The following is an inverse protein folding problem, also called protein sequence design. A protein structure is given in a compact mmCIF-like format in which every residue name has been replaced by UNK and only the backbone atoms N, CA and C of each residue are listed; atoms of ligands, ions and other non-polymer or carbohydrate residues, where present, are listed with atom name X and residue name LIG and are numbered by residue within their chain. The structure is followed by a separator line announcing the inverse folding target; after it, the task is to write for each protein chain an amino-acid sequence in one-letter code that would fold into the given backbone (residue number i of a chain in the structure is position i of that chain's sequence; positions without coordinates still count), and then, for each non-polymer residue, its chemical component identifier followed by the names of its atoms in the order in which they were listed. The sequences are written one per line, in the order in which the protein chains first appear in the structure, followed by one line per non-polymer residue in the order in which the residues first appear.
data_IF_297131962271
#
_entry.id   IF_297131962271
#
_cell.length_a   1.000
_cell.length_b   1.000
_cell.length_c   1.000
_cell.angle_alpha   90.00
_cell.angle_beta   90.00
_cell.angle_gamma   90.00
#
_symmetry.space_group_name_H-M   'P 1'
#
loop_
_entity.id
_entity.type
_entity.pdbx_description
1 polymer ?
#
# COMPACT_ATOMS: atom_id res chain seq x y z
N UNK A 1 23.69 9.43 6.96
CA UNK A 1 24.47 9.01 5.54
C UNK A 1 24.01 7.60 5.58
N UNK A 2 22.92 7.31 5.02
CA UNK A 2 22.68 5.92 5.01
C UNK A 2 22.97 5.51 3.34
N UNK A 3 24.06 4.23 3.18
CA UNK A 3 24.84 3.78 2.08
C UNK A 3 24.04 2.84 1.35
N UNK A 4 24.14 3.21 0.08
CA UNK A 4 23.10 2.54 -0.97
C UNK A 4 23.81 1.43 -0.70
N UNK A 5 22.62 -0.16 -0.83
CA UNK A 5 23.40 -1.46 -0.68
C UNK A 5 23.25 -1.35 -2.31
N UNK A 6 24.02 -2.03 -2.87
CA UNK A 6 23.79 -2.69 -4.78
C UNK A 6 24.15 -4.18 -4.17
N UNK A 7 22.55 -5.05 -5.10
CA UNK A 7 22.50 -6.03 -4.67
C UNK A 7 23.07 -6.31 -6.74
N UNK A 8 23.51 -7.76 -7.27
CA UNK A 8 23.55 -8.14 -8.20
C UNK A 8 22.08 -7.81 -8.67
N UNK A 9 22.25 -7.86 -9.91
CA UNK A 9 20.91 -7.55 -11.03
C UNK A 9 19.99 -8.87 -11.04
N UNK A 10 20.46 -10.02 -10.60
CA UNK A 10 19.52 -11.25 -10.44
C UNK A 10 19.05 -11.30 -8.90
N UNK A 11 19.85 -10.72 -8.20
CA UNK A 11 19.14 -10.72 -7.07
C UNK A 11 17.62 -9.81 -6.59
N UNK A 12 18.60 -7.68 -7.24
CA UNK A 12 17.46 -7.35 -7.76
C UNK A 12 16.35 -8.35 -7.92
N UNK A 13 15.98 -8.45 -9.16
CA UNK A 13 15.24 -8.81 -9.83
C UNK A 13 14.31 -9.57 -8.92
N UNK A 14 14.35 -10.63 -8.64
CA UNK A 14 13.87 -11.62 -7.40
C UNK A 14 13.01 -11.01 -6.23
N UNK A 15 14.31 -9.83 -5.68
CA UNK A 15 13.46 -9.29 -4.20
C UNK A 15 12.34 -7.65 -5.00
N UNK A 16 12.77 -7.61 -6.03
CA UNK A 16 11.36 -6.32 -6.82
C UNK A 16 9.96 -7.54 -7.16
N UNK A 17 10.39 -8.39 -7.53
CA UNK A 17 9.18 -9.47 -8.41
C UNK A 17 8.46 -9.78 -6.71
N UNK A 18 8.89 -10.35 -5.45
CA UNK A 18 8.28 -10.39 -4.28
C UNK A 18 7.57 -9.27 -3.51
N UNK A 19 8.53 -7.97 -4.13
CA UNK A 19 7.67 -7.35 -3.45
C UNK A 19 6.57 -6.93 -4.20
N UNK A 20 6.80 -7.01 -5.50
CA UNK A 20 5.20 -6.27 -6.25
C UNK A 20 4.63 -7.26 -5.85
N UNK A 21 4.68 -8.80 -5.82
CA UNK A 21 4.11 -9.74 -5.34
C UNK A 21 2.92 -9.60 -4.33
N UNK A 22 4.08 -8.96 -3.25
CA UNK A 22 3.56 -8.81 -1.98
C UNK A 22 2.48 -7.54 -1.80
N UNK A 23 2.84 -6.61 -2.36
CA UNK A 23 2.43 -5.18 -2.26
C UNK A 23 0.58 -5.65 -3.14
N UNK A 24 0.59 -6.06 -3.99
CA UNK A 24 -0.56 -6.38 -5.07
C UNK A 24 -1.57 -7.56 -4.10
N UNK A 25 -0.97 -8.91 -3.26
CA UNK A 25 -1.65 -9.41 -2.82
C UNK A 25 -2.17 -8.38 -1.34
N UNK A 26 -0.95 -7.95 -0.53
CA UNK A 26 -1.79 -7.29 0.89
C UNK A 26 -2.93 -6.34 0.07
N UNK A 27 -2.65 -5.54 -0.37
CA UNK A 27 -3.87 -4.86 -0.84
C UNK A 27 -5.15 -5.37 -1.49
N UNK A 28 -4.81 -6.62 -2.45
CA UNK A 28 -6.13 -7.39 -2.80
C UNK A 28 -7.02 -7.81 -1.43
N UNK A 29 -5.84 -8.05 -0.54
CA UNK A 29 -6.98 -8.89 1.08
C UNK A 29 -7.25 -7.74 1.67
N UNK A 30 -6.67 -6.50 1.75
CA UNK A 30 -6.99 -5.64 2.54
C UNK A 30 -8.88 -4.72 1.34
N UNK A 31 -9.39 -5.29 0.88
CA UNK A 31 -10.57 -5.19 0.15
C UNK A 31 -11.64 -5.70 1.02
N UNK A 32 -11.83 -6.01 1.97
CA UNK A 32 -12.87 -6.68 2.56
C UNK A 32 -13.98 -5.52 3.57
N UNK A 33 -13.29 -4.60 3.37
CA UNK A 33 -14.50 -3.20 3.98
C UNK A 33 -14.71 -2.14 3.27
N UNK A 34 -15.38 -1.53 3.06
CA UNK A 34 -15.83 -0.57 2.17
C UNK A 34 -15.03 0.13 2.24
N UNK A 35 -14.32 0.94 1.15
CA UNK A 35 -12.88 2.14 1.45
C UNK A 35 -11.72 1.85 2.26
N UNK A 36 -11.57 1.08 2.37
CA UNK A 36 -10.50 0.45 3.24
C UNK A 36 -9.47 0.52 1.94
N UNK A 37 -9.44 -0.18 0.89
CA UNK A 37 -8.16 -0.32 0.02
C UNK A 37 -8.17 0.41 -0.93
N UNK A 38 -9.00 1.64 -1.11
CA UNK A 38 -8.31 2.72 -2.00
C UNK A 38 -8.08 3.61 -1.40
N UNK A 39 -8.77 3.76 0.08
CA UNK A 39 -7.83 4.89 0.62
C UNK A 39 -6.94 4.68 1.27
N UNK A 40 -6.10 3.27 1.23
CA UNK A 40 -4.83 3.27 1.47
C UNK A 40 -4.24 3.87 0.51
N UNK A 41 -4.95 2.95 -0.29
CA UNK A 41 -3.92 3.17 -2.03
C UNK A 41 -3.84 4.67 -2.19
N UNK A 42 -4.77 5.45 -2.46
CA UNK A 42 -4.72 7.04 -2.08
C UNK A 42 -3.53 7.59 -1.50
N UNK A 43 -3.15 7.45 0.03
CA UNK A 43 -2.59 7.88 0.64
C UNK A 43 -1.46 7.34 0.29
N UNK A 44 -0.88 5.88 0.23
CA UNK A 44 0.21 5.76 -0.18
C UNK A 44 1.04 6.35 -1.56
N UNK A 45 -0.02 6.21 -2.80
CA UNK A 45 0.56 6.83 -3.60
C UNK A 45 0.21 8.06 -3.57
N UNK A 46 0.06 9.38 -2.72
CA UNK A 46 0.42 10.65 -2.23
C UNK A 46 1.18 10.92 -1.77
N UNK A 47 1.75 9.82 -0.91
CA UNK A 47 2.90 10.19 0.32
C UNK A 47 4.07 10.10 -0.77
N UNK A 48 4.06 8.51 -1.91
CA UNK A 48 5.08 8.67 -2.79
C UNK A 48 5.51 10.12 -3.89
N UNK A 49 4.63 10.41 -4.36
CA UNK A 49 3.97 11.63 -4.98
C UNK A 49 5.45 12.93 -4.10
N UNK A 50 4.70 13.19 -3.16
CA UNK A 50 5.27 14.05 -2.25
C UNK A 50 6.56 13.50 -1.94
N UNK A 51 7.37 12.52 -1.55
CA UNK A 51 8.47 12.35 -1.64
C UNK A 51 9.46 12.05 -2.80
N UNK A 52 8.56 12.16 -3.77
CA UNK A 52 9.18 12.46 -5.40
C UNK A 52 9.71 13.97 -5.26
N UNK A 53 9.14 14.63 -4.96
CA UNK A 53 9.05 16.31 -5.23
C UNK A 53 9.96 16.83 -4.26
N UNK A 54 9.93 16.04 -2.74
CA UNK A 54 10.99 16.41 -2.09
C UNK A 54 12.42 15.60 -2.59
N UNK A 55 12.78 14.90 -2.95
CA UNK A 55 13.94 14.78 -3.45
C UNK A 55 14.15 14.88 -5.46
N UNK A 56 13.53 15.77 -5.50
CA UNK A 56 13.80 16.88 -6.70
C UNK A 56 14.35 17.98 -6.45
N UNK A 57 15.80 17.80 -5.83
CA UNK A 57 16.51 18.85 -5.43
C UNK A 57 17.67 19.68 -6.55
N UNK A 58 17.39 18.67 -7.64
CA UNK A 58 18.17 18.66 -8.71
C UNK A 58 17.79 19.26 -9.76
N UNK A 59 16.15 19.74 -10.06
CA UNK A 59 15.22 19.37 -10.75
C UNK A 59 15.52 18.47 -12.40
N UNK A 60 15.59 16.75 -11.58
CA UNK A 60 15.79 15.79 -12.17
C UNK A 60 14.10 15.00 -12.84
N UNK A 61 14.51 15.53 -14.14
CA UNK A 61 13.27 15.09 -15.24
C UNK A 61 12.51 13.20 -14.74
N UNK A 62 12.83 12.65 -13.99
CA UNK A 62 12.94 11.30 -13.35
C UNK A 62 11.61 11.66 -12.06
N UNK A 63 12.17 12.23 -11.57
CA UNK A 63 11.91 12.50 -10.25
C UNK A 63 10.38 13.39 -10.27
N UNK A 64 10.46 14.07 -11.17
CA UNK A 64 9.27 14.75 -11.57
C UNK A 64 8.04 14.03 -12.61
N UNK A 65 8.40 12.79 -13.03
CA UNK A 65 7.68 12.18 -13.81
C UNK A 65 7.27 11.25 -12.76
N UNK A 66 7.81 10.65 -11.76
CA UNK A 66 7.61 9.33 -10.91
C UNK A 66 6.67 10.20 -10.02
N UNK A 67 6.79 12.07 -9.42
CA UNK A 67 5.76 12.27 -8.60
C UNK A 67 4.39 12.80 -9.95
N UNK A 68 4.37 12.67 -10.71
CA UNK A 68 3.06 13.06 -11.60
C UNK A 68 2.42 11.91 -11.57
N UNK A 69 3.18 10.50 -12.27
CA UNK A 69 2.60 9.09 -11.99
C UNK A 69 1.87 9.19 -10.40
N UNK A 70 2.49 9.45 -9.46
CA UNK A 70 1.65 8.79 -7.74
C UNK A 70 0.94 9.69 -7.96
N UNK A 71 1.07 11.13 -8.39
CA UNK A 71 -0.32 12.12 -7.94
C UNK A 71 -1.43 11.30 -8.54
N UNK A 72 -1.43 10.95 -9.91
CA UNK A 72 -2.78 10.27 -11.18
C UNK A 72 -3.17 9.10 -10.76
N UNK A 73 -2.19 8.62 -9.60
CA UNK A 73 -2.22 6.68 -9.14
C UNK A 73 -3.28 7.26 -7.52
N UNK A 74 -2.93 8.21 -7.15
CA UNK A 74 -3.64 8.82 -6.20
C UNK A 74 -5.14 9.62 -6.30
N UNK A 75 -5.22 9.89 -7.54
CA UNK A 75 -6.48 10.86 -7.75
C UNK A 75 -7.40 9.97 -8.24
N UNK A 76 -6.38 8.94 -9.21
CA UNK A 76 -7.69 7.69 -9.63
C UNK A 76 -8.41 6.88 -8.58
N UNK A 77 -6.81 6.43 -7.41
CA UNK A 77 -7.31 5.59 -6.55
C UNK A 77 -8.47 6.15 -5.52
N UNK A 78 -8.71 7.97 -5.34
CA UNK A 78 -9.56 8.65 -4.75
C UNK A 78 -10.62 8.89 -5.19
N UNK A 79 -10.88 8.77 -6.82
CA UNK A 79 -11.99 8.76 -7.25
C UNK A 79 -12.46 7.58 -7.17
N UNK A 80 -12.14 6.24 -7.14
CA UNK A 80 -12.42 5.12 -6.46
C UNK A 80 -13.03 5.08 -5.21
N UNK A 81 -12.87 5.54 -4.47
CA UNK A 81 -12.82 5.90 -2.98
C UNK A 81 -14.15 6.45 -2.68
N UNK A 82 -14.58 7.41 -3.21
CA UNK A 82 -15.34 8.20 -3.54
C UNK A 82 -16.74 7.14 -3.94
N UNK A 83 -16.43 6.34 -4.68
CA UNK A 83 -17.84 5.21 -4.83
C UNK A 83 -17.99 4.19 -4.15
N UNK A 84 -16.56 3.83 -3.86
CA UNK A 84 -15.86 2.34 -2.51
C UNK A 84 -16.37 3.11 -1.26
N UNK A 85 -16.99 4.40 -0.78
CA UNK A 85 -17.12 4.22 0.10
C UNK A 85 -18.48 3.99 0.96
N UNK A 86 -18.16 3.75 2.18
CA UNK A 86 -19.65 2.79 2.91
C UNK A 86 -20.96 3.45 2.55
N UNK A 87 -22.14 3.48 2.28
CA UNK A 87 -22.34 1.93 1.36
C UNK A 87 -21.87 1.66 0.20
N UNK A 88 -21.04 0.92 -0.30
CA UNK A 88 -19.90 0.96 -1.28
C UNK A 88 -21.44 1.18 -2.82
N UNK A 89 -21.17 1.68 -3.53
CA UNK A 89 -21.43 1.74 -5.25
C UNK A 89 -20.89 0.68 -6.50
N UNK A 90 -19.25 1.30 -6.16
CA UNK A 90 -18.60 -0.02 -7.09
C UNK A 90 -17.66 -0.45 -5.97
N UNK A 91 -17.10 -1.76 -6.54
CA UNK A 91 -16.51 -2.48 -5.71
C UNK A 91 -14.99 -2.53 -6.78
N UNK A 92 -13.65 -2.54 -6.22
CA UNK A 92 -12.81 -2.48 -6.96
C UNK A 92 -12.14 -3.81 -7.84
N UNK A 93 -13.06 -5.12 -7.54
CA UNK A 93 -12.89 -6.28 -8.20
C UNK A 93 -11.34 -6.91 -7.61
N UNK A 94 -10.90 -7.87 -8.06
CA UNK A 94 -9.57 -8.54 -7.90
C UNK A 94 -8.46 -7.27 -8.90
N UNK A 95 -8.90 -6.92 -10.42
CA UNK A 95 -8.30 -6.57 -10.96
C UNK A 95 -8.10 -5.05 -10.64
N UNK A 96 -9.18 -4.01 -10.32
CA UNK A 96 -8.59 -2.72 -9.51
C UNK A 96 -7.80 -3.08 -8.50
N UNK A 97 -7.93 -4.05 -7.20
CA UNK A 97 -6.89 -3.97 -6.38
C UNK A 97 -5.50 -4.39 -6.79
N UNK A 98 -5.27 -5.25 -7.76
CA UNK A 98 -4.08 -5.64 -8.16
C UNK A 98 -3.54 -4.75 -8.85
N UNK A 99 -3.83 -4.05 -9.69
CA UNK A 99 -3.45 -2.95 -10.56
C UNK A 99 -2.96 -1.62 -9.34
N UNK A 100 -3.52 -1.38 -8.57
CA UNK A 100 -3.34 -0.26 -7.47
C UNK A 100 -2.03 -0.84 -6.87
N UNK A 101 -2.40 -2.34 -6.47
CA UNK A 101 -0.92 -2.84 -5.96
C UNK A 101 0.08 -2.65 -6.78
N UNK A 102 0.05 -3.32 -7.98
CA UNK A 102 1.03 -2.94 -8.90
C UNK A 102 1.83 -1.69 -8.91
N UNK A 103 1.09 -0.44 -9.54
CA UNK A 103 1.36 0.86 -9.18
C UNK A 103 2.36 1.34 -8.10
N UNK A 104 1.18 1.40 -7.08
CA UNK A 104 2.36 1.44 -5.98
C UNK A 104 3.70 0.63 -5.70
N UNK A 105 3.47 -0.44 -5.95
CA UNK A 105 4.69 -1.13 -5.78
C UNK A 105 5.76 -0.43 -6.66
N UNK A 106 5.90 -0.66 -7.68
CA UNK A 106 7.04 0.05 -8.95
C UNK A 106 6.88 1.16 -8.63
N UNK A 107 5.82 2.42 -8.21
CA UNK A 107 6.32 3.61 -7.91
C UNK A 107 7.43 3.89 -6.57
N UNK A 108 7.26 3.07 -5.63
CA UNK A 108 7.86 2.55 -4.41
C UNK A 108 9.53 2.10 -4.99
N UNK A 109 9.94 1.26 -5.96
CA UNK A 109 10.73 0.84 -6.33
C UNK A 109 11.61 1.88 -7.42
N UNK A 110 10.91 3.14 -8.13
CA UNK A 110 11.38 3.92 -9.30
C UNK A 110 11.57 5.62 -8.34
N UNK A 111 11.15 5.27 -7.33
CA UNK A 111 11.64 6.22 -6.09
C UNK A 111 12.85 5.97 -5.60
N UNK A 112 14.14 5.57 -6.54
CA UNK A 112 15.20 5.75 -5.68
C UNK A 112 15.30 4.23 -4.58
N UNK A 113 14.32 3.26 -4.62
CA UNK A 113 14.50 2.40 -3.46
C UNK A 113 13.80 2.69 -2.37
N UNK A 114 13.10 3.89 -2.47
CA UNK A 114 12.14 4.03 -0.81
C UNK A 114 11.21 3.21 -0.32
N UNK A 115 11.30 1.78 -0.54
CA UNK A 115 10.73 0.70 -0.27
C UNK A 115 10.37 1.08 1.63
N UNK A 116 11.34 1.74 2.28
CA UNK A 116 11.07 1.95 3.79
C UNK A 116 9.98 2.65 4.10
N UNK A 117 9.62 4.04 2.86
CA UNK A 117 8.63 4.93 2.92
C UNK A 117 7.64 3.99 2.50
N UNK A 118 7.36 3.30 1.44
CA UNK A 118 6.41 2.67 1.08
C UNK A 118 5.94 1.84 2.28
N UNK A 119 7.25 1.06 2.62
CA UNK A 119 6.43 -0.14 4.12
C UNK A 119 6.18 0.72 5.04
N UNK A 120 6.66 1.91 5.51
CA UNK A 120 5.60 2.02 6.41
C UNK A 120 4.44 2.98 6.24
N UNK A 121 3.81 3.42 4.97
CA UNK A 121 2.93 3.61 4.90
C UNK A 121 1.68 2.74 4.76
N UNK A 122 2.00 1.81 4.48
CA UNK A 122 1.27 0.41 3.90
C UNK A 122 1.53 -0.67 5.34
N UNK A 123 2.15 -0.02 6.54
CA UNK A 123 2.77 -0.88 8.03
C UNK A 123 1.39 -1.98 8.49
N UNK A 124 0.12 -1.17 8.74
CA UNK A 124 -1.02 -1.52 9.31
C UNK A 124 -1.54 -2.92 8.36
N UNK A 125 -1.72 -2.56 6.93
CA UNK A 125 -2.08 -3.82 6.25
C UNK A 125 -0.91 -4.84 5.81
N UNK A 126 0.37 -4.36 5.75
CA UNK A 126 1.47 -5.26 5.68
C UNK A 126 1.30 -6.36 6.99
N UNK A 127 1.18 -5.69 8.24
CA UNK A 127 1.52 -6.45 9.41
C UNK A 127 0.13 -7.41 9.32
N UNK A 128 -1.23 -7.09 8.73
CA UNK A 128 -2.28 -7.85 8.13
C UNK A 128 -2.23 -9.24 7.85
N UNK A 129 -1.24 -8.60 6.70
CA UNK A 129 -0.94 -9.51 5.71
C UNK A 129 -0.38 -10.99 5.94
N UNK A 130 0.95 -10.46 6.57
CA UNK A 130 1.76 -10.94 7.18
C UNK A 130 1.74 -11.96 8.42
N UNK A 131 0.58 -11.46 9.68
CA UNK A 131 0.50 -12.50 10.21
C UNK A 131 -0.80 -13.50 9.61
N UNK A 132 -1.53 -13.42 9.08
CA UNK A 132 -2.60 -14.04 8.37
C UNK A 132 -1.96 -14.96 7.58
N UNK A 133 -1.01 -14.57 6.74
CA UNK A 133 -0.21 -15.72 6.01
C UNK A 133 0.45 -16.47 6.99
N UNK A 134 1.22 -15.96 7.81
CA UNK A 134 2.06 -16.81 8.71
C UNK A 134 1.46 -17.35 9.44
N UNK A 135 0.30 -17.50 10.02
CA UNK A 135 -0.83 -18.31 10.80
C UNK A 135 -1.33 -19.32 10.11
N UNK A 136 -1.50 -19.11 9.05
CA UNK A 136 -2.32 -20.08 7.95
C UNK A 136 -0.74 -21.09 7.77
N UNK A 137 0.06 -21.05 7.69
CA UNK A 137 1.15 -21.73 7.34
C UNK A 137 1.31 -22.74 8.76
N UNK A 138 1.60 -21.72 9.68
CA UNK A 138 1.75 -22.62 11.01
C UNK A 138 0.31 -23.77 11.44
N UNK A 139 -0.33 -23.56 10.91
CA UNK A 139 -1.52 -24.09 10.95
C UNK A 139 -2.33 -25.50 9.68
N UNK A 140 -0.84 -25.21 9.29
CA UNK A 140 -0.73 -26.22 8.09
C UNK A 140 -2.49 -25.84 7.16
N UNK A 141 -2.65 -24.75 6.98
CA UNK A 141 -3.65 -24.16 6.07
C UNK A 141 -2.97 -23.83 4.83
N UNK A 142 -3.99 -23.36 3.96
CA UNK A 142 -3.41 -22.58 2.48
C UNK A 142 -3.32 -21.49 2.99
N UNK A 143 -2.13 -20.39 2.59
CA UNK A 143 -2.19 -19.57 2.22
C UNK A 143 -2.99 -18.64 1.79
N UNK A 144 -3.34 -19.11 0.45
CA UNK A 144 -4.04 -18.36 -0.55
C UNK A 144 -5.57 -19.07 -0.40
N UNK A 145 -6.04 -19.56 0.49
CA UNK A 145 -7.72 -19.78 0.66
C UNK A 145 -8.04 -18.46 1.71
N UNK A 146 -9.31 -17.65 1.56
CA UNK A 146 -9.80 -17.09 2.09
C UNK A 146 -10.38 -17.09 3.57
N UNK A 147 -10.10 -16.55 4.68
CA UNK A 147 -10.65 -16.62 5.79
C UNK A 147 -11.22 -15.60 6.77
N UNK A 148 -11.60 -15.46 7.76
CA UNK A 148 -11.96 -14.18 8.61
C UNK A 148 -10.94 -13.72 9.35
N UNK A 149 -9.46 -14.26 9.16
CA UNK A 149 -8.95 -14.31 10.11
C UNK A 149 -7.83 -13.00 10.29
N UNK A 150 -8.28 -11.44 9.07
CA UNK A 150 -7.73 -10.23 9.20
C UNK A 150 -8.05 -9.38 10.14
N UNK A 151 -7.46 -8.46 10.49
CA UNK A 151 -7.86 -7.49 11.58
C UNK A 151 -9.48 -6.42 11.48
N UNK A 152 -9.48 -6.55 10.02
CA UNK A 152 -10.71 -5.90 9.38
C UNK A 152 -11.75 -6.83 10.32
N UNK A 153 -11.98 -7.66 9.90
CA UNK A 153 -12.88 -9.15 10.33
C UNK A 153 -12.75 -9.04 11.98
N UNK A 154 -11.98 -8.87 12.68
CA UNK A 154 -12.15 -9.09 14.48
C UNK A 154 -12.55 -7.45 14.49
N UNK A 155 -12.28 -6.85 13.40
CA UNK A 155 -13.15 -5.13 14.10
C UNK A 155 -14.57 -5.05 13.70
N UNK A 156 -14.90 -5.53 12.75
CA UNK A 156 -16.16 -5.88 12.53
C UNK A 156 -17.00 -6.80 13.71
N UNK A 157 -16.49 -7.47 14.21
CA UNK A 157 -16.52 -9.14 15.24
C UNK A 157 -17.03 -7.84 16.42
N UNK A 158 -16.21 -6.71 17.13
CA UNK A 158 -16.03 -5.83 17.99
C UNK A 158 -17.31 -4.56 17.90
N UNK A 159 -17.78 -4.90 16.54
CA UNK A 159 -18.60 -3.69 16.43
C UNK A 159 -18.27 -2.69 15.77
N UNK A 160 -17.32 -2.41 15.07
CA UNK A 160 -17.24 -1.40 14.42
C UNK A 160 -17.75 -1.28 13.14
N UNK A 161 -18.23 0.07 12.76
CA UNK A 161 -18.34 0.41 11.72
C UNK A 161 -17.58 0.09 10.27
N UNK A 162 -18.06 -0.22 8.90
CA UNK A 162 -17.09 -0.10 8.00
C UNK A 162 -16.33 0.77 8.02
N UNK A 163 -17.77 2.17 8.09
CA UNK A 163 -16.32 3.25 8.01
C UNK A 163 -15.38 3.82 9.13
N UNK A 164 -15.72 3.01 10.13
CA UNK A 164 -14.74 3.50 11.40
C UNK A 164 -13.00 2.90 11.07
N UNK A 165 -13.97 1.56 10.74
CA UNK A 165 -12.40 0.71 10.64
C UNK A 165 -11.65 1.15 9.29
N UNK A 166 -12.86 1.70 8.21
CA UNK A 166 -11.79 2.21 6.86
C UNK A 166 -10.68 3.98 7.29
N UNK A 167 -11.68 4.38 7.96
CA UNK A 167 -11.07 5.75 8.94
C UNK A 167 -10.02 5.28 9.60
N UNK A 168 -9.90 4.06 10.24
CA UNK A 168 -8.82 3.51 10.93
C UNK A 168 -7.24 3.40 9.73
N UNK A 169 -7.63 2.81 8.77
CA UNK A 169 -6.18 2.50 8.27
C UNK A 169 -5.82 3.40 7.51
N UNK A 170 -6.93 4.33 7.10
CA UNK A 170 -6.30 5.71 6.20
C UNK A 170 -5.66 6.54 7.11
N UNK A 171 -5.85 6.67 8.12
CA UNK A 171 -5.25 7.53 9.55
C UNK A 171 -3.99 6.54 9.56
N UNK A 172 -4.28 5.61 9.84
CA UNK A 172 -3.28 5.14 10.38
C UNK A 172 -1.76 5.03 9.02
N UNK A 173 -2.09 5.16 8.06
CA UNK A 173 -1.21 5.23 6.88
C UNK A 173 -1.00 7.12 6.60
N UNK A 174 -1.87 7.58 7.19
CA UNK A 174 -1.35 9.07 6.91
C UNK A 174 -0.73 9.65 8.10
N UNK A 175 -0.48 9.22 9.38
CA UNK A 175 0.08 8.96 10.31
C UNK A 175 1.87 9.00 9.94
N UNK A 176 1.67 7.07 9.76
CA UNK A 176 2.69 6.91 9.82
C UNK A 176 3.67 7.29 8.14
N UNK A 177 2.79 7.91 6.73
CA UNK A 177 3.24 8.63 6.16
C UNK A 177 4.13 9.78 6.03
N UNK A 178 3.07 10.61 7.12
CA UNK A 178 4.16 11.66 7.56
C UNK A 178 4.99 11.76 8.26
N UNK A 179 4.91 10.86 9.00
CA UNK A 179 6.55 9.89 9.47
C UNK A 179 7.41 9.81 8.75
N UNK A 180 7.23 8.89 7.92
CA UNK A 180 7.96 8.57 6.78
C UNK A 180 8.93 9.86 5.78
N UNK A 181 7.86 10.88 5.88
CA UNK A 181 8.20 11.66 5.20
C UNK A 181 9.38 12.95 5.84
N UNK A 182 9.33 12.78 7.25
CA UNK A 182 9.64 13.59 7.80
C UNK A 182 11.44 12.77 8.38
N UNK A 183 11.23 11.36 8.43
CA UNK A 183 12.78 10.66 8.22
C UNK A 183 13.62 10.73 7.19
N UNK A 184 12.59 11.17 6.23
CA UNK A 184 13.44 10.70 4.67
C UNK A 184 14.20 12.32 4.29
N UNK A 185 14.92 12.62 5.05
CA UNK A 185 15.54 14.43 4.88
C UNK A 185 16.77 13.74 4.65
#
# INVERSE_FOLDING_TARGET
MGGIIYFNPQLSAILALIWIVWVMNMLNWSKGVDGQMPGIATVAAFVLGLLALKLNLSNDPAQMNLAKLSFITAGSSLGLLIFNWHPAKIFPGFSGSTILGFMIANLAILSGAKLATAGLVLLIPATDFAYTFLRRIIQGKSPVWGDRGHLHHKLLELGLSHQQIALFYILGSVILGAAALSFSS
#
